data_IF_011722581949
#
_entry.id   IF_011722581949
#
_cell.length_a   1.000
_cell.length_b   1.000
_cell.length_c   1.000
_cell.angle_alpha   90.00
_cell.angle_beta   90.00
_cell.angle_gamma   90.00
#
_symmetry.space_group_name_H-M   'P 1'
#
loop_
_entity.id
_entity.type
_entity.pdbx_description
1 polymer ?
#
# COMPACT_ATOMS: atom_id res chain seq x y z
N UNK A 1 5.82 -101.42 31.47
CA UNK A 1 5.34 -100.56 30.73
C UNK A 1 5.10 -99.29 30.63
N UNK A 2 5.89 -98.47 30.59
CA UNK A 2 5.86 -96.89 30.62
C UNK A 2 5.19 -95.98 29.57
N UNK A 3 3.95 -95.71 29.52
CA UNK A 3 3.56 -94.41 28.23
C UNK A 3 4.28 -93.23 28.77
N UNK A 4 5.05 -92.24 27.75
CA UNK A 4 5.25 -90.99 27.87
C UNK A 4 4.01 -90.30 27.71
N UNK A 5 3.52 -89.50 28.32
CA UNK A 5 2.42 -88.43 28.65
C UNK A 5 3.09 -87.24 27.56
N UNK A 6 2.73 -86.75 26.44
CA UNK A 6 2.82 -85.62 25.98
C UNK A 6 1.82 -84.22 26.30
N UNK A 7 2.68 -83.68 26.34
CA UNK A 7 2.24 -81.90 27.01
C UNK A 7 1.97 -81.07 25.81
N UNK A 8 0.54 -81.23 25.11
CA UNK A 8 0.83 -80.30 24.41
C UNK A 8 0.42 -78.77 24.76
N UNK A 9 1.75 -78.04 24.31
CA UNK A 9 1.54 -76.15 24.30
C UNK A 9 0.34 -75.64 23.71
N UNK A 10 -0.61 -75.75 24.17
CA UNK A 10 -2.15 -73.99 23.83
C UNK A 10 -1.16 -72.55 23.64
N UNK A 11 -1.03 -72.69 21.96
CA UNK A 11 -0.87 -71.81 21.26
C UNK A 11 -1.66 -70.60 21.40
N UNK A 12 -1.91 -69.39 22.45
CA UNK A 12 -2.81 -68.19 22.85
C UNK A 12 -2.61 -67.48 21.61
N UNK A 13 -3.34 -67.22 20.78
CA UNK A 13 -3.76 -66.07 20.16
C UNK A 13 -4.17 -65.02 20.28
N UNK A 14 -3.17 -63.70 20.58
CA UNK A 14 -3.61 -62.45 21.09
C UNK A 14 -4.14 -61.49 19.92
N UNK A 15 -5.41 -61.34 19.95
CA UNK A 15 -6.67 -60.96 18.90
C UNK A 15 -6.11 -59.28 19.04
N UNK A 16 -5.37 -58.67 17.83
CA UNK A 16 -5.07 -57.44 18.18
C UNK A 16 -5.86 -56.87 17.61
N UNK A 17 -7.58 -56.87 18.06
CA UNK A 17 -8.46 -55.78 17.44
C UNK A 17 -8.50 -54.61 17.54
N UNK A 18 -7.84 -53.73 17.88
CA UNK A 18 -7.84 -52.70 18.91
C UNK A 18 -7.08 -51.42 18.38
N UNK A 19 -6.47 -51.86 17.15
CA UNK A 19 -4.96 -50.91 16.78
C UNK A 19 -5.59 -50.49 15.36
N UNK A 20 -6.16 -51.26 15.13
CA UNK A 20 -7.09 -49.91 14.03
C UNK A 20 -7.81 -48.89 14.01
N UNK A 21 -8.83 -48.29 15.26
CA UNK A 21 -9.30 -47.22 15.46
C UNK A 21 -8.28 -46.19 15.99
N UNK A 22 -7.04 -46.39 16.95
CA UNK A 22 -6.08 -45.87 16.95
C UNK A 22 -5.40 -45.00 15.73
N UNK A 23 -5.10 -45.96 14.78
CA UNK A 23 -4.43 -45.63 13.56
C UNK A 23 -5.14 -44.71 13.27
N UNK A 24 -6.74 -44.78 12.65
CA UNK A 24 -7.06 -43.69 12.03
C UNK A 24 -7.04 -42.02 12.73
N UNK A 25 -7.42 -41.95 13.86
CA UNK A 25 -7.23 -41.08 14.42
C UNK A 25 -5.92 -40.16 14.48
N UNK A 26 -4.93 -40.90 14.28
CA UNK A 26 -3.22 -40.22 13.81
C UNK A 26 -3.78 -40.06 12.84
N UNK A 27 -3.87 -40.59 11.31
CA UNK A 27 -3.85 -40.41 10.02
C UNK A 27 -4.61 -38.95 10.21
N UNK A 28 -5.87 -38.68 10.86
CA UNK A 28 -7.18 -37.65 10.88
C UNK A 28 -6.21 -36.16 11.56
N UNK A 29 -5.06 -36.55 12.36
CA UNK A 29 -4.99 -35.55 12.83
C UNK A 29 -3.56 -34.96 12.00
N UNK A 30 -2.87 -36.17 11.71
CA UNK A 30 -1.55 -35.33 10.68
C UNK A 30 -2.07 -34.76 9.29
N UNK A 31 -3.24 -35.30 8.86
CA UNK A 31 -4.02 -34.86 7.66
C UNK A 31 -4.60 -33.01 7.95
N UNK A 32 -4.99 -32.88 8.84
CA UNK A 32 -5.50 -31.77 9.71
C UNK A 32 -3.96 -30.70 9.93
N UNK A 33 -3.23 -31.65 9.97
CA UNK A 33 -2.05 -30.42 10.51
C UNK A 33 -1.56 -29.99 8.80
N UNK A 34 -1.06 -31.37 8.41
CA UNK A 34 -0.88 -30.89 6.27
C UNK A 34 -1.44 -29.90 5.96
N UNK A 35 -2.55 -30.05 5.74
CA UNK A 35 -3.26 -28.64 5.28
C UNK A 35 -3.41 -27.61 6.50
N UNK A 36 -3.47 -27.34 7.32
CA UNK A 36 -2.75 -25.95 7.90
C UNK A 36 -2.35 -25.59 7.64
N UNK A 37 -0.65 -26.08 7.44
CA UNK A 37 0.32 -25.87 6.73
C UNK A 37 0.42 -25.18 5.37
N UNK A 38 -0.57 -25.85 4.36
CA UNK A 38 -0.50 -25.43 3.01
C UNK A 38 -1.11 -24.25 3.03
N UNK A 39 -2.38 -24.33 4.03
CA UNK A 39 -3.46 -22.63 3.75
C UNK A 39 -2.45 -21.71 4.28
N UNK A 40 -1.41 -22.08 5.44
CA UNK A 40 -0.71 -20.94 5.60
C UNK A 40 -0.19 -20.28 5.26
N UNK A 41 0.35 -21.43 4.48
CA UNK A 41 1.76 -20.88 3.12
C UNK A 41 1.05 -19.95 1.89
N UNK A 42 0.03 -20.58 1.72
CA UNK A 42 -1.13 -19.68 1.07
C UNK A 42 -1.43 -18.65 1.15
N UNK A 43 -1.67 -18.35 2.37
CA UNK A 43 -2.32 -16.84 3.06
C UNK A 43 -0.98 -15.79 3.03
N UNK A 44 0.29 -16.41 3.24
CA UNK A 44 1.24 -15.53 3.40
C UNK A 44 1.57 -15.29 1.80
N UNK A 45 1.47 -16.09 0.43
CA UNK A 45 1.10 -15.15 -0.12
C UNK A 45 0.31 -14.16 -1.38
N UNK A 46 -0.39 -14.78 -0.12
CA UNK A 46 -1.65 -13.66 -0.49
C UNK A 46 -1.67 -12.48 0.28
N UNK A 47 -1.85 -12.03 1.37
CA UNK A 47 -1.71 -11.21 2.26
C UNK A 47 -0.30 -10.22 1.88
N UNK A 48 -0.41 -9.09 1.69
CA UNK A 48 0.66 -8.36 1.34
C UNK A 48 1.32 -7.88 2.14
N UNK A 49 2.55 -8.02 2.08
CA UNK A 49 3.58 -7.69 3.25
C UNK A 49 2.85 -5.89 4.08
N UNK A 50 3.38 -5.80 5.40
CA UNK A 50 2.60 -4.48 6.08
C UNK A 50 2.96 -3.30 4.87
N UNK A 51 2.38 -2.81 4.33
CA UNK A 51 2.54 -1.16 3.77
C UNK A 51 3.79 -0.38 4.68
N UNK A 52 4.86 -0.54 3.50
CA UNK A 52 6.05 0.64 4.12
C UNK A 52 4.97 1.62 4.50
N UNK A 53 5.04 2.27 6.06
CA UNK A 53 4.20 3.65 6.32
C UNK A 53 5.40 4.35 6.25
N UNK A 54 5.45 5.29 5.28
CA UNK A 54 6.50 6.59 5.74
C UNK A 54 7.01 6.91 7.08
N UNK A 55 7.93 7.03 7.13
CA UNK A 55 8.70 7.22 8.96
C UNK A 55 7.72 8.63 9.32
N UNK A 56 7.35 8.87 10.59
CA UNK A 56 6.27 9.86 11.45
C UNK A 56 7.52 11.29 11.08
N UNK A 57 7.07 12.21 10.75
CA UNK A 57 7.87 13.59 10.30
C UNK A 57 8.24 13.97 8.52
N UNK A 58 7.66 12.98 7.95
CA UNK A 58 7.14 13.63 6.42
C UNK A 58 5.88 14.77 6.92
N UNK A 59 6.05 15.88 6.12
CA UNK A 59 4.95 17.17 6.35
C UNK A 59 5.50 17.49 5.28
N UNK A 60 4.56 18.03 4.30
CA UNK A 60 4.45 19.08 2.99
C UNK A 60 3.46 19.90 3.08
N UNK A 61 3.40 21.21 3.01
CA UNK A 61 2.66 22.38 3.56
C UNK A 61 2.76 22.72 1.97
N UNK A 62 1.31 23.80 1.53
CA UNK A 62 1.24 24.24 0.72
C UNK A 62 1.16 25.83 0.96
N UNK A 63 2.31 26.95 0.34
CA UNK A 63 2.38 27.73 0.87
C UNK A 63 1.75 28.45 -0.05
N UNK A 64 1.12 28.83 -0.62
CA UNK A 64 0.71 30.09 -1.92
C UNK A 64 -0.17 28.66 -3.25
N UNK A 65 -1.34 29.37 -3.23
CA UNK A 65 -2.40 28.81 -4.71
C UNK A 65 -2.74 29.74 -4.97
N UNK A 66 -2.11 29.40 -6.85
CA UNK A 66 -2.86 31.03 -7.71
C UNK A 66 -3.41 30.09 -8.35
N UNK A 67 -4.76 30.21 -8.71
CA UNK A 67 -5.57 29.24 -9.56
C UNK A 67 -6.38 30.42 -11.05
N UNK A 68 -5.69 30.71 -11.94
CA UNK A 68 -6.66 31.38 -13.07
C UNK A 68 -7.39 30.42 -14.15
N UNK A 69 -8.43 30.93 -14.42
CA UNK A 69 -9.18 30.61 -15.29
C UNK A 69 -9.51 31.42 -16.82
N UNK A 70 -9.16 30.91 -17.70
CA UNK A 70 -8.94 31.88 -19.05
C UNK A 70 -10.51 31.61 -19.62
N UNK A 71 -10.93 32.49 -19.50
CA UNK A 71 -13.04 32.01 -20.10
C UNK A 71 -13.20 31.85 -21.46
N UNK A 72 -11.96 32.32 -22.52
CA UNK A 72 -12.25 32.40 -23.84
C UNK A 72 -11.78 30.64 -24.31
N UNK A 73 -11.10 30.36 -23.51
CA UNK A 73 -10.27 28.93 -24.18
C UNK A 73 -10.59 27.49 -22.61
N UNK A 74 -11.49 27.48 -21.78
CA UNK A 74 -11.70 27.18 -20.75
C UNK A 74 -10.53 26.24 -20.50
N UNK A 75 -9.47 27.21 -20.18
CA UNK A 75 -8.06 26.61 -19.83
C UNK A 75 -8.01 27.27 -18.39
N UNK A 76 -7.36 25.91 -17.62
CA UNK A 76 -7.14 26.24 -16.13
C UNK A 76 -5.68 26.40 -15.81
N UNK A 77 -5.44 27.74 -14.87
CA UNK A 77 -3.61 27.96 -14.98
C UNK A 77 -3.72 27.27 -13.32
N UNK A 78 -2.96 26.20 -12.78
CA UNK A 78 -3.00 26.00 -11.60
C UNK A 78 -1.23 26.15 -11.35
N UNK A 79 -1.43 27.51 -10.24
CA UNK A 79 0.52 27.25 -9.57
C UNK A 79 0.78 27.25 -8.09
N UNK A 80 0.94 25.85 -7.79
CA UNK A 80 1.08 25.47 -6.49
C UNK A 80 2.96 25.82 -6.11
N UNK A 81 2.80 26.68 -5.14
CA UNK A 81 3.83 26.36 -4.04
C UNK A 81 4.26 25.52 -3.29
N UNK A 82 5.09 24.58 -2.87
CA UNK A 82 4.95 23.36 -1.98
C UNK A 82 6.24 23.61 -1.37
N UNK A 83 6.02 23.42 0.06
CA UNK A 83 7.43 23.44 1.23
C UNK A 83 7.34 22.65 1.73
N UNK A 84 8.66 21.57 1.92
CA UNK A 84 8.70 20.56 3.12
C UNK A 84 8.97 21.31 3.98
N UNK A 85 8.45 20.90 4.81
CA UNK A 85 7.97 21.60 6.48
C UNK A 85 8.19 20.02 7.23
N UNK A 86 8.44 18.97 7.09
CA UNK A 86 8.90 17.86 7.41
C UNK A 86 10.74 17.63 8.11
N UNK A 87 11.10 16.69 8.92
CA UNK A 87 12.29 16.39 9.01
C UNK A 87 12.84 15.67 8.40
N UNK A 88 11.99 15.31 7.12
CA UNK A 88 12.79 14.57 6.49
C UNK A 88 12.67 14.89 4.82
N UNK A 89 13.73 14.30 3.69
CA UNK A 89 13.48 14.62 2.52
C UNK A 89 11.97 13.92 1.96
N UNK A 90 11.72 14.49 0.85
CA UNK A 90 10.51 13.95 0.29
C UNK A 90 10.69 13.50 -1.15
N UNK A 91 10.71 12.75 -1.93
CA UNK A 91 10.89 12.43 -3.55
C UNK A 91 10.04 12.90 -4.16
N UNK A 92 9.03 13.23 -3.59
CA UNK A 92 7.82 13.80 -4.64
C UNK A 92 6.63 13.57 -3.81
N UNK A 93 4.76 14.13 -4.62
CA UNK A 93 3.59 14.14 -3.96
C UNK A 93 2.74 13.41 -5.45
N UNK A 94 1.85 13.13 -4.79
CA UNK A 94 0.29 12.88 -5.43
C UNK A 94 -0.45 13.86 -5.58
N UNK A 95 -0.75 14.34 -6.29
CA UNK A 95 -2.36 15.62 -6.39
C UNK A 95 -3.71 15.14 -6.97
N UNK A 96 -4.12 15.39 -6.33
CA UNK A 96 -5.73 14.64 -6.88
C UNK A 96 -6.53 16.60 -6.57
N UNK A 97 -7.55 16.53 -7.14
CA UNK A 97 -8.69 17.21 -7.52
C UNK A 97 -9.89 17.24 -7.02
N UNK A 98 -11.26 18.09 -6.77
CA UNK A 98 -12.47 17.45 -6.18
C UNK A 98 -13.47 18.70 -6.84
N UNK A 99 -13.79 18.38 -8.02
CA UNK A 99 -15.03 19.85 -8.21
C UNK A 99 -16.21 19.82 -6.98
N UNK A 100 -16.48 19.18 -6.55
CA UNK A 100 -17.67 18.96 -5.57
C UNK A 100 -17.44 19.41 -3.97
N UNK A 101 -17.44 20.73 -3.77
CA UNK A 101 -17.37 20.80 -2.29
C UNK A 101 -18.20 20.57 -1.39
N UNK A 102 -18.74 18.61 -1.39
CA UNK A 102 -19.54 18.09 -0.41
C UNK A 102 -18.20 16.95 -0.67
N UNK A 103 -17.86 16.31 -2.02
CA UNK A 103 -17.04 15.74 -1.47
C UNK A 103 -15.76 15.31 -0.60
N UNK A 104 -15.50 14.80 -0.24
CA UNK A 104 -13.95 14.46 1.40
C UNK A 104 -13.00 14.06 0.24
N UNK A 105 -13.17 13.41 -0.96
CA UNK A 105 -12.04 12.92 -1.49
C UNK A 105 -11.96 12.80 -2.40
N UNK A 106 -10.65 13.78 -3.11
CA UNK A 106 -10.26 14.40 -4.15
C UNK A 106 -9.85 12.84 -5.34
N UNK A 107 -10.90 12.61 -6.20
CA UNK A 107 -10.91 12.05 -7.23
C UNK A 107 -10.38 12.30 -8.80
N UNK A 108 -9.76 13.06 -9.00
CA UNK A 108 -9.48 13.72 -10.29
C UNK A 108 -7.91 13.97 -10.17
N UNK A 109 -7.43 12.93 -10.28
CA UNK A 109 -5.95 13.00 -10.87
C UNK A 109 -5.28 14.15 -11.58
N UNK A 110 -4.43 14.92 -11.12
CA UNK A 110 -3.75 16.23 -11.72
C UNK A 110 -2.34 16.05 -12.55
N UNK A 111 -1.87 14.64 -11.77
CA UNK A 111 -0.61 14.50 -12.15
C UNK A 111 0.04 14.69 -13.58
N UNK A 112 -1.08 13.99 -14.54
CA UNK A 112 -0.78 14.04 -16.00
C UNK A 112 -0.55 15.88 -16.42
N UNK A 113 -1.20 16.47 -15.29
CA UNK A 113 -0.45 18.23 -15.80
C UNK A 113 -0.08 18.62 -15.47
N UNK A 114 0.83 18.22 -14.51
CA UNK A 114 2.04 18.59 -14.04
C UNK A 114 3.29 18.05 -14.18
N UNK A 115 3.58 17.28 -15.79
CA UNK A 115 4.25 16.72 -15.56
C UNK A 115 4.91 14.77 -14.92
N UNK A 116 4.09 14.82 -14.21
CA UNK A 116 3.68 13.44 -13.80
C UNK A 116 4.29 12.04 -14.49
N UNK A 117 5.04 11.05 -13.80
CA UNK A 117 4.53 9.79 -14.29
C UNK A 117 4.48 9.01 -13.34
N UNK A 118 2.85 7.74 -14.09
CA UNK A 118 2.13 7.13 -13.02
C UNK A 118 1.99 7.85 -11.84
N UNK A 119 0.71 8.91 -11.70
CA UNK A 119 0.20 9.26 -10.64
C UNK A 119 0.99 10.05 -9.73
N UNK A 120 2.13 10.05 -9.64
CA UNK A 120 3.36 10.69 -9.12
C UNK A 120 3.90 11.88 -9.79
N UNK A 121 4.34 13.00 -8.97
CA UNK A 121 5.08 13.94 -9.30
C UNK A 121 6.07 13.94 -8.10
N UNK A 122 7.49 13.86 -9.31
CA UNK A 122 8.59 13.51 -8.54
C UNK A 122 9.15 15.01 -8.64
N UNK A 123 10.00 14.88 -7.17
CA UNK A 123 10.89 16.84 -7.30
C UNK A 123 11.89 16.56 -8.52
N UNK A 124 12.76 17.37 -9.05
CA UNK A 124 13.50 17.55 -9.88
C UNK A 124 13.56 16.48 -10.43
N UNK A 125 12.47 16.17 -10.98
CA UNK A 125 12.69 14.68 -12.06
C UNK A 125 13.21 13.45 -11.26
N UNK A 126 12.89 13.18 -10.07
CA UNK A 126 13.66 12.22 -9.72
C UNK A 126 14.63 12.19 -8.75
N UNK A 127 15.31 13.02 -9.03
CA UNK A 127 16.88 13.12 -8.97
C UNK A 127 17.27 13.76 -7.93
N UNK A 128 17.02 15.11 -7.21
CA UNK A 128 16.84 15.66 -6.21
C UNK A 128 15.50 15.52 -5.56
N UNK A 129 15.64 14.51 -4.16
CA UNK A 129 14.20 14.93 -3.33
C UNK A 129 14.30 16.49 -2.42
N UNK A 130 13.18 17.17 -2.01
CA UNK A 130 13.09 17.98 -1.12
C UNK A 130 13.10 17.86 -0.02
N UNK A 131 14.25 19.26 0.49
CA UNK A 131 14.70 18.70 1.65
C UNK A 131 14.51 19.49 2.96
N UNK A 132 13.97 19.24 4.07
CA UNK A 132 13.65 20.09 5.02
C UNK A 132 13.90 21.69 4.70
N UNK A 133 12.68 22.23 5.07
CA UNK A 133 12.40 24.01 4.45
C UNK A 133 12.54 24.53 3.22
N UNK A 134 13.21 23.21 2.26
CA UNK A 134 13.39 23.75 0.55
C UNK A 134 12.00 23.77 -0.12
N UNK A 135 11.45 24.38 -1.11
CA UNK A 135 10.10 24.89 -1.74
C UNK A 135 10.42 25.14 -2.82
N UNK A 136 9.52 24.58 -3.43
CA UNK A 136 9.61 24.24 -5.29
C UNK A 136 7.85 25.06 -5.72
N UNK A 137 7.87 25.35 -6.96
CA UNK A 137 7.04 26.15 -7.51
C UNK A 137 6.35 24.77 -9.01
N UNK A 138 5.33 24.60 -8.77
CA UNK A 138 4.77 23.25 -9.82
C UNK A 138 3.56 24.41 -10.73
N UNK A 139 3.66 24.40 -12.18
CA UNK A 139 2.74 24.50 -12.73
C UNK A 139 2.12 23.68 -13.56
N UNK A 140 0.60 23.66 -13.48
CA UNK A 140 0.00 22.81 -13.64
C UNK A 140 -1.34 23.57 -14.91
N UNK A 141 -0.92 22.88 -16.54
CA UNK A 141 -2.02 23.31 -17.49
C UNK A 141 -2.91 22.70 -17.66
N UNK A 142 -3.79 22.98 -17.02
CA UNK A 142 -5.60 21.96 -17.21
C UNK A 142 -6.23 22.57 -17.93
N UNK A 143 -6.08 21.95 -19.12
CA UNK A 143 -6.76 21.76 -20.52
C UNK A 143 -8.39 21.84 -20.39
N UNK A 144 -9.30 22.32 -21.29
CA UNK A 144 -11.05 22.28 -21.15
C UNK A 144 -11.16 21.23 -20.63
N UNK A 145 -11.24 20.04 -19.72
CA UNK A 145 -11.32 18.47 -19.26
C UNK A 145 -12.20 19.38 -18.35
N UNK A 146 -11.56 20.49 -17.35
CA UNK A 146 -12.12 20.07 -16.10
C UNK A 146 -12.69 21.91 -15.76
N UNK A 147 -13.64 21.84 -15.69
CA UNK A 147 -14.53 22.95 -15.53
C UNK A 147 -14.35 23.89 -14.32
N UNK A 148 -14.13 23.17 -13.12
CA UNK A 148 -13.97 24.20 -11.87
C UNK A 148 -13.04 22.63 -10.89
N UNK A 149 -12.09 23.38 -10.10
CA UNK A 149 -11.51 23.08 -9.25
C UNK A 149 -11.51 23.78 -7.55
N UNK A 150 -12.54 22.99 -6.99
CA UNK A 150 -12.75 23.56 -5.76
C UNK A 150 -11.69 23.06 -4.55
N UNK A 151 -11.27 22.01 -4.78
CA UNK A 151 -10.37 21.76 -3.61
C UNK A 151 -8.99 20.91 -3.97
N UNK A 152 -7.61 20.97 -3.36
CA UNK A 152 -6.52 19.75 -3.90
C UNK A 152 -6.47 19.08 -2.85
N UNK A 153 -5.68 18.18 -2.83
CA UNK A 153 -5.43 16.73 -1.95
C UNK A 153 -3.99 16.61 -2.61
N UNK A 154 -3.29 16.87 -1.62
CA UNK A 154 -1.50 15.92 -1.93
C UNK A 154 -1.07 15.29 -0.78
N UNK A 155 -0.24 14.57 -1.17
CA UNK A 155 0.06 13.00 -0.81
C UNK A 155 1.52 13.22 -0.65
N UNK A 156 2.36 13.31 0.21
CA UNK A 156 3.83 13.14 -0.14
C UNK A 156 4.04 11.95 -0.50
N UNK A 157 5.21 11.45 -1.71
CA UNK A 157 5.74 10.09 -1.43
C UNK A 157 7.13 10.32 -1.32
N UNK A 158 7.75 9.07 -0.72
CA UNK A 158 9.38 8.76 -0.71
C UNK A 158 9.46 7.54 -1.37
N UNK A 159 10.86 7.15 -2.09
CA UNK A 159 11.10 6.06 -2.41
C UNK A 159 12.00 5.55 -1.10
N UNK A 160 11.70 4.36 -0.70
CA UNK A 160 13.03 4.06 0.00
C UNK A 160 13.20 2.39 0.16
N UNK A 161 14.45 2.08 0.28
CA UNK A 161 15.74 1.27 -0.11
C UNK A 161 15.22 -0.20 0.84
N UNK A 162 14.23 -0.57 0.05
CA UNK A 162 13.85 -2.16 1.50
C UNK A 162 14.44 -3.14 0.93
N UNK A 163 15.45 -4.26 1.53
CA UNK A 163 15.76 -4.93 1.00
C UNK A 163 16.78 -4.82 -0.18
N UNK A 164 17.55 -4.02 -0.46
CA UNK A 164 17.89 -3.47 -1.87
C UNK A 164 17.07 -3.16 -3.01
N UNK A 165 15.64 -2.97 -2.76
CA UNK A 165 14.89 -3.14 -3.85
C UNK A 165 14.35 -1.67 -3.75
N UNK A 166 14.24 -0.34 -4.31
CA UNK A 166 13.75 0.72 -4.26
C UNK A 166 11.95 0.31 -4.38
N UNK A 167 11.48 1.04 -3.33
CA UNK A 167 9.91 0.77 -2.96
C UNK A 167 9.16 2.06 -2.73
N UNK A 168 8.44 2.30 -3.52
CA UNK A 168 7.43 3.69 -3.55
C UNK A 168 6.76 3.39 -1.93
N UNK A 169 6.33 4.07 -1.47
CA UNK A 169 5.44 4.62 -0.15
C UNK A 169 5.40 6.04 -0.40
N UNK A 170 3.53 5.91 -0.22
CA UNK A 170 2.79 6.81 0.05
C UNK A 170 2.02 7.09 0.94
N UNK A 171 2.69 8.77 1.81
CA UNK A 171 2.42 9.12 3.37
C UNK A 171 1.14 9.34 2.99
N UNK A 172 0.19 8.36 2.76
CA UNK A 172 -0.98 9.08 3.67
C UNK A 172 -1.53 9.44 4.84
N UNK A 173 -1.01 9.58 6.04
CA UNK A 173 -0.80 9.83 7.19
C UNK A 173 -0.42 11.25 7.07
N UNK A 174 0.04 11.87 6.29
CA UNK A 174 0.96 13.22 5.92
C UNK A 174 -0.03 14.45 4.70
N UNK A 175 -1.34 14.13 4.34
CA UNK A 175 -2.15 14.10 3.55
C UNK A 175 -2.29 15.54 3.76
N UNK A 176 -2.69 16.48 3.27
CA UNK A 176 -2.90 17.66 2.94
C UNK A 176 -3.92 18.05 2.05
N UNK A 177 -4.85 19.04 2.21
CA UNK A 177 -6.23 19.41 1.69
C UNK A 177 -6.31 20.98 2.00
N UNK A 178 -6.40 21.35 0.46
CA UNK A 178 -6.72 22.86 0.49
C UNK A 178 -7.82 23.26 -0.39
N UNK A 179 -8.42 24.16 -0.13
CA UNK A 179 -9.51 24.84 -0.86
C UNK A 179 -8.59 25.96 -2.04
N UNK A 180 -9.36 26.03 -3.31
CA UNK A 180 -8.75 26.41 -4.36
C UNK A 180 -10.03 27.43 -4.83
N UNK A 181 -9.71 29.19 -5.20
CA UNK A 181 -10.12 29.35 -5.66
C UNK A 181 -9.90 30.08 -7.30
N UNK A 182 -10.42 29.59 -8.22
CA UNK A 182 -10.00 29.85 -9.59
C UNK A 182 -10.74 31.29 -9.82
N UNK A 183 -9.87 32.25 -10.55
CA UNK A 183 -10.19 33.69 -10.56
C UNK A 183 -10.23 33.96 -12.25
#
# INVERSE_FOLDING_TARGET
>A
MNKPLRIGIAKRGMNKRGISPLIGYVLLIVGMLSVSVLVYGWLKTYVPQEKIECSEGVSLFVKDIECTKNITNSEIKLILNIKNNGLFNVDGFLIHATNDSVQKLATIDLSSYGGGANEIILFNEGRVPLKPSEEEGYLFEIGSNLNDIKTIEIIPAKFEIVKGKKRFTSCGSAKITDVVNCV
#
